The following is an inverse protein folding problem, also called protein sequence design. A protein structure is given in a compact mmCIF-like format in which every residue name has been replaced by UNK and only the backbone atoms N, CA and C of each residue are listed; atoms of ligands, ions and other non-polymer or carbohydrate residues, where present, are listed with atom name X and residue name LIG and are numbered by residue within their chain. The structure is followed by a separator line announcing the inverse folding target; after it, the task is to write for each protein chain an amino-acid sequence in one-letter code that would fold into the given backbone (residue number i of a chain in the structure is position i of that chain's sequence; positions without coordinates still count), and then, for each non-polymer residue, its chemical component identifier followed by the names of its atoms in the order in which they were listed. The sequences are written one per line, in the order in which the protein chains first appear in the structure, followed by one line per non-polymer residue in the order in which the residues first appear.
data_IF_788412511319
#
_entry.id   IF_788412511319
#
_cell.length_a   1.000
_cell.length_b   1.000
_cell.length_c   1.000
_cell.angle_alpha   90.00
_cell.angle_beta   90.00
_cell.angle_gamma   90.00
#
_symmetry.space_group_name_H-M   'P 1'
#
loop_
_entity.id
_entity.type
_entity.pdbx_description
1 polymer ?
#
# COMPACT_ATOMS: atom_id res chain seq x y z
N UNK A 1 -21.25 9.34 -26.91
CA UNK A 1 -19.84 9.25 -27.51
C UNK A 1 -18.60 10.21 -27.01
N UNK A 2 -17.50 9.79 -26.50
CA UNK A 2 -16.89 10.97 -25.92
C UNK A 2 -15.91 11.24 -26.99
N UNK A 3 -16.34 12.78 -26.69
CA UNK A 3 -15.78 13.96 -27.63
C UNK A 3 -14.34 14.18 -27.66
N UNK A 4 -13.31 13.16 -27.17
CA UNK A 4 -12.21 13.56 -26.39
C UNK A 4 -11.18 12.30 -26.44
N UNK A 5 -10.14 12.17 -26.95
CA UNK A 5 -9.36 10.71 -26.68
C UNK A 5 -8.92 10.58 -25.24
N UNK A 6 -9.35 11.57 -24.31
CA UNK A 6 -9.39 11.41 -23.09
C UNK A 6 -9.45 10.01 -22.31
N UNK A 7 -9.53 9.01 -21.51
CA UNK A 7 -10.19 8.05 -21.16
C UNK A 7 -10.50 8.66 -19.78
N UNK A 8 -11.70 8.61 -19.38
CA UNK A 8 -12.04 9.14 -17.82
C UNK A 8 -11.63 7.52 -17.03
N UNK A 9 -11.38 7.34 -16.35
CA UNK A 9 -10.59 6.35 -15.17
C UNK A 9 -12.15 5.99 -13.77
N UNK A 10 -12.33 5.17 -14.74
CA UNK A 10 -13.73 4.23 -13.16
C UNK A 10 -12.75 4.87 -11.83
N UNK A 11 -13.93 4.81 -11.01
CA UNK A 11 -13.60 4.74 -9.40
C UNK A 11 -12.89 3.58 -9.27
N UNK A 12 -11.94 2.91 -8.39
CA UNK A 12 -11.07 1.58 -8.14
C UNK A 12 -11.03 1.82 -6.79
N UNK A 13 -11.07 0.76 -5.90
CA UNK A 13 -10.82 0.82 -4.16
C UNK A 13 -9.30 1.13 -3.96
N UNK A 14 -8.31 0.22 -5.59
CA UNK A 14 -7.06 0.00 -5.06
C UNK A 14 -5.91 0.86 -4.41
N UNK A 15 -5.98 2.11 -4.90
CA UNK A 15 -5.50 3.45 -4.30
C UNK A 15 -5.19 3.14 -2.67
N UNK A 16 -6.24 3.01 -2.52
CA UNK A 16 -6.38 3.09 -0.85
C UNK A 16 -6.17 1.77 -0.49
N UNK A 17 -6.54 0.57 -0.89
CA UNK A 17 -5.35 -0.51 -0.51
C UNK A 17 -4.49 -0.65 -0.58
N UNK A 18 -3.42 -0.07 -1.61
CA UNK A 18 -2.71 0.13 -1.66
C UNK A 18 -1.49 1.07 -0.86
N UNK A 19 -2.26 2.16 -0.80
CA UNK A 19 -2.10 2.92 0.20
C UNK A 19 -1.63 2.96 1.55
N UNK A 20 -2.82 1.77 2.48
CA UNK A 20 -2.93 1.35 3.54
C UNK A 20 -1.31 -0.08 3.72
N UNK A 21 -1.51 -1.26 2.70
CA UNK A 21 -0.60 -1.70 2.89
C UNK A 21 0.92 -1.22 2.58
N UNK A 22 1.13 -0.12 1.79
CA UNK A 22 2.78 0.16 1.71
C UNK A 22 2.80 1.07 3.14
N UNK A 23 1.94 1.71 3.97
CA UNK A 23 1.91 2.19 5.68
C UNK A 23 2.55 1.06 5.91
N UNK A 24 1.69 0.11 6.26
CA UNK A 24 2.25 -0.89 6.97
C UNK A 24 3.33 -1.64 6.39
N UNK A 25 4.23 -1.80 5.59
CA UNK A 25 5.27 -2.29 5.14
C UNK A 25 6.67 -1.22 5.25
N UNK A 26 5.88 0.32 5.42
CA UNK A 26 7.69 0.96 5.64
C UNK A 26 7.34 1.03 6.72
N UNK A 27 6.50 1.28 7.59
CA UNK A 27 6.61 0.89 9.59
C UNK A 27 7.21 0.04 9.97
N UNK A 28 6.89 -1.15 9.34
CA UNK A 28 7.48 -2.58 9.33
C UNK A 28 8.93 -2.82 9.44
N UNK A 29 9.32 -2.23 7.87
CA UNK A 29 10.49 -2.35 7.44
C UNK A 29 11.80 -1.46 8.78
N UNK A 30 10.94 -0.16 9.31
CA UNK A 30 11.78 0.64 9.74
C UNK A 30 11.58 -0.17 11.28
N UNK A 31 10.65 -0.46 11.82
CA UNK A 31 10.95 -1.33 13.16
C UNK A 31 11.51 -2.26 13.15
N UNK A 32 11.67 -3.00 12.15
CA UNK A 32 12.85 -4.52 11.82
C UNK A 32 14.17 -3.87 12.15
N UNK A 33 14.44 -2.81 11.35
CA UNK A 33 15.89 -2.25 11.30
C UNK A 33 16.09 -1.71 12.96
N UNK A 34 15.31 -1.66 13.89
CA UNK A 34 15.52 -1.21 15.36
C UNK A 34 15.28 -2.00 16.28
N UNK A 35 14.99 -3.57 15.71
CA UNK A 35 15.19 -4.97 16.40
C UNK A 35 13.54 -4.54 17.29
N UNK A 36 12.68 -3.93 16.49
CA UNK A 36 11.48 -4.40 17.61
C UNK A 36 10.78 -6.12 17.16
N UNK A 37 10.49 -6.29 18.45
CA UNK A 37 9.52 -7.69 18.24
C UNK A 37 8.24 -7.23 17.33
N UNK A 38 8.20 -8.62 16.15
CA UNK A 38 7.67 -8.30 15.83
C UNK A 38 7.54 -7.78 14.01
N UNK A 39 8.05 -6.61 14.10
CA UNK A 39 8.15 -5.64 13.05
C UNK A 39 8.24 -6.34 11.63
N UNK A 40 9.43 -7.58 11.76
CA UNK A 40 9.42 -7.95 10.25
C UNK A 40 8.03 -8.60 9.86
N UNK A 41 7.18 -9.32 10.94
CA UNK A 41 5.87 -10.03 10.60
C UNK A 41 4.71 -8.86 10.41
N UNK A 42 4.86 -7.83 11.00
CA UNK A 42 4.30 -6.78 10.33
C UNK A 42 4.33 -6.04 8.73
N UNK A 43 5.25 -6.21 8.78
CA UNK A 43 5.99 -5.71 7.20
C UNK A 43 5.82 -6.86 5.91
N UNK A 44 5.98 -8.50 6.66
CA UNK A 44 5.38 -9.21 5.91
C UNK A 44 3.80 -9.55 5.79
N UNK A 45 3.15 -9.25 6.75
CA UNK A 45 1.43 -8.71 6.48
C UNK A 45 1.16 -7.90 5.33
N UNK A 46 1.79 -7.08 5.53
CA UNK A 46 1.70 -6.10 4.63
C UNK A 46 1.66 -5.65 3.50
N UNK A 47 2.05 -6.85 3.39
CA UNK A 47 2.56 -6.90 1.70
C UNK A 47 1.31 -8.01 0.99
N UNK A 48 0.56 -8.63 1.69
CA UNK A 48 -0.68 -9.68 1.08
C UNK A 48 -2.11 -8.32 1.36
#
# INVERSE_FOLDING_TARGET
MQKHSFHLVDPSPWPIFASIGLWGFTTGLVGWFHEYNYAGFLAFLSLI
#
